data_IF_964877257366
#
_entry.id   IF_964877257366
#
_cell.length_a   1.000
_cell.length_b   1.000
_cell.length_c   1.000
_cell.angle_alpha   90.00
_cell.angle_beta   90.00
_cell.angle_gamma   90.00
#
_symmetry.space_group_name_H-M   'P 1'
#
loop_
_entity.id
_entity.type
_entity.pdbx_description
1 polymer ?
#
# COMPACT_ATOMS: atom_id res chain seq x y z
N UNK A 1 -39.14 -10.84 25.00
CA UNK A 1 -37.95 -11.70 23.98
C UNK A 1 -37.15 -10.23 23.68
N UNK A 2 -35.84 -10.07 24.04
CA UNK A 2 -34.67 -9.25 22.94
C UNK A 2 -33.63 -9.89 22.54
N UNK A 3 -33.49 -10.56 21.67
CA UNK A 3 -32.56 -11.26 20.82
C UNK A 3 -31.40 -9.96 20.40
N UNK A 4 -30.45 -10.01 21.69
CA UNK A 4 -28.81 -9.18 21.25
C UNK A 4 -28.58 -10.34 19.98
N UNK A 5 -28.47 -9.45 18.47
CA UNK A 5 -27.51 -9.52 17.70
C UNK A 5 -26.11 -9.85 17.41
N UNK A 6 -25.52 -10.10 18.42
CA UNK A 6 -24.21 -10.72 18.09
C UNK A 6 -23.60 -10.20 16.56
N UNK A 7 -23.29 -9.36 16.24
CA UNK A 7 -22.09 -9.56 14.93
C UNK A 7 -20.96 -9.65 15.21
N UNK A 8 -20.31 -11.25 15.12
CA UNK A 8 -19.46 -11.42 14.96
C UNK A 8 -18.37 -11.16 14.01
N UNK A 9 -17.10 -9.97 14.34
CA UNK A 9 -16.10 -9.88 14.17
C UNK A 9 -15.53 -10.75 13.27
N UNK A 10 -15.47 -11.09 12.02
CA UNK A 10 -14.51 -11.48 11.09
C UNK A 10 -13.47 -11.36 11.76
N UNK A 11 -12.73 -12.46 11.92
CA UNK A 11 -11.06 -12.22 11.67
C UNK A 11 -10.87 -11.64 10.73
N UNK A 12 -10.56 -10.61 10.31
CA UNK A 12 -9.62 -10.04 9.47
C UNK A 12 -8.37 -10.82 9.13
N UNK A 13 -8.59 -11.75 8.03
CA UNK A 13 -6.97 -12.28 7.60
C UNK A 13 -5.86 -11.42 7.78
N UNK A 14 -4.78 -11.87 8.47
CA UNK A 14 -3.96 -10.98 8.83
C UNK A 14 -3.51 -10.05 7.32
N UNK A 15 -3.76 -8.70 7.44
CA UNK A 15 -3.64 -7.72 6.44
C UNK A 15 -2.06 -8.24 5.99
N UNK A 16 -1.57 -8.63 4.74
CA UNK A 16 -0.31 -8.51 4.27
C UNK A 16 -0.04 -7.02 4.45
N UNK A 17 1.29 -7.02 5.13
CA UNK A 17 1.65 -5.39 5.82
C UNK A 17 2.65 -4.73 4.33
N UNK A 18 2.34 -3.81 3.93
CA UNK A 18 3.09 -3.40 3.23
C UNK A 18 5.02 -3.02 3.27
N UNK A 19 5.50 -3.50 2.24
CA UNK A 19 7.24 -3.95 2.19
C UNK A 19 7.72 -2.85 2.52
N UNK A 20 6.93 -1.89 2.02
CA UNK A 20 7.81 -0.23 1.77
C UNK A 20 6.61 0.79 2.07
N UNK A 21 6.54 2.18 2.41
CA UNK A 21 5.81 2.87 2.49
C UNK A 21 6.70 4.49 1.94
N UNK A 22 6.01 5.12 1.29
CA UNK A 22 6.78 6.15 1.00
C UNK A 22 5.46 7.47 1.29
N UNK A 23 6.05 8.61 1.87
CA UNK A 23 5.30 9.65 2.33
C UNK A 23 5.62 11.53 2.07
N UNK A 24 4.89 11.97 1.86
CA UNK A 24 4.71 12.92 1.23
C UNK A 24 3.78 13.81 1.79
N UNK A 25 3.77 14.39 3.30
CA UNK A 25 3.02 15.37 3.76
C UNK A 25 2.04 14.81 4.55
N UNK A 26 0.70 14.94 3.59
CA UNK A 26 -0.50 14.32 3.99
C UNK A 26 -0.64 13.15 3.39
N UNK A 27 0.21 12.67 1.96
CA UNK A 27 -0.18 11.99 0.79
C UNK A 27 0.97 10.60 1.28
N UNK A 28 0.58 9.28 1.11
CA UNK A 28 1.39 8.22 0.88
C UNK A 28 1.26 7.14 0.36
N UNK A 29 2.37 6.54 -0.57
CA UNK A 29 2.31 5.51 -1.21
C UNK A 29 2.81 4.23 -0.28
N UNK A 30 2.20 3.29 -0.19
CA UNK A 30 2.18 1.54 0.28
C UNK A 30 2.16 0.61 -0.76
N UNK A 31 3.61 0.12 -0.94
CA UNK A 31 4.15 -0.75 -1.39
C UNK A 31 3.99 -2.36 -1.04
N UNK A 32 3.65 -3.37 -1.91
CA UNK A 32 2.71 -4.59 -1.43
C UNK A 32 3.75 -5.45 -2.39
N UNK A 33 4.31 -6.68 -1.77
CA UNK A 33 4.72 -8.15 -2.53
C UNK A 33 3.23 -8.80 -2.83
N UNK A 34 2.92 -8.99 -3.77
CA UNK A 34 2.25 -10.12 -3.93
C UNK A 34 2.36 -11.02 -4.90
N UNK A 35 1.83 -12.18 -5.31
CA UNK A 35 2.01 -13.59 -5.48
C UNK A 35 0.84 -13.31 -6.56
N UNK A 36 0.81 -13.63 -7.91
CA UNK A 36 -0.50 -14.25 -8.79
C UNK A 36 -0.63 -15.23 -8.59
N UNK A 37 -1.95 -15.84 -8.99
CA UNK A 37 -2.34 -17.23 -8.87
C UNK A 37 -1.86 -18.37 -9.78
N UNK A 38 -0.94 -17.89 -10.48
CA UNK A 38 0.48 -18.90 -11.64
C UNK A 38 1.74 -18.60 -10.76
N UNK A 39 1.96 -17.71 -9.18
CA UNK A 39 3.19 -18.09 -8.93
C UNK A 39 4.13 -17.43 -9.45
N UNK A 40 3.45 -15.72 -10.21
CA UNK A 40 4.42 -14.73 -10.30
C UNK A 40 4.28 -13.55 -9.47
N UNK A 41 5.22 -13.11 -9.12
CA UNK A 41 5.78 -12.80 -8.02
C UNK A 41 5.45 -10.84 -8.92
N UNK A 42 4.69 -10.01 -7.92
CA UNK A 42 4.81 -8.53 -8.30
C UNK A 42 4.67 -7.75 -7.42
N UNK A 43 5.14 -6.24 -7.39
CA UNK A 43 4.77 -5.18 -6.72
C UNK A 43 3.90 -4.55 -7.47
N UNK A 44 2.67 -4.02 -6.14
CA UNK A 44 1.53 -2.86 -6.41
C UNK A 44 1.77 -1.70 -5.40
N UNK A 45 1.42 -1.12 -5.96
CA UNK A 45 1.33 0.55 -4.47
C UNK A 45 -0.31 0.74 -4.33
N UNK A 46 -0.72 1.19 -3.19
CA UNK A 46 -1.91 1.46 -3.31
C UNK A 46 -2.02 3.18 -2.29
N UNK A 47 -2.50 4.48 -3.05
CA UNK A 47 -2.10 5.71 -2.29
C UNK A 47 -3.29 6.05 -1.26
N UNK A 48 -2.77 6.83 -0.19
CA UNK A 48 -3.19 7.29 1.08
C UNK A 48 -2.89 8.59 1.58
N UNK A 49 -4.32 9.48 1.73
CA UNK A 49 -4.06 10.72 2.53
C UNK A 49 -4.88 10.79 3.90
N UNK A 50 -4.04 11.13 4.35
CA UNK A 50 -4.28 11.04 6.11
C UNK A 50 -4.83 12.70 5.97
N UNK A 51 -5.94 12.69 7.30
CA UNK A 51 -6.04 14.07 7.64
C UNK A 51 -6.73 13.82 9.36
N UNK A 52 -6.45 15.17 9.98
CA UNK A 52 -6.55 15.33 11.34
C UNK A 52 -8.30 15.52 11.55
N UNK A 53 -9.44 15.05 12.34
CA UNK A 53 -10.04 15.62 12.33
C UNK A 53 -10.17 16.72 14.15
N UNK A 54 -11.02 17.72 13.59
CA UNK A 54 -10.68 18.69 14.33
C UNK A 54 -12.08 18.49 15.53
N UNK A 55 -12.46 17.92 15.61
CA UNK A 55 -13.68 18.01 16.20
C UNK A 55 -13.70 16.54 17.41
N UNK A 56 -12.86 15.67 16.80
CA UNK A 56 -12.28 14.20 17.60
C UNK A 56 -11.05 14.36 18.09
N UNK A 57 -9.81 15.32 17.17
CA UNK A 57 -9.06 14.55 17.31
C UNK A 57 -8.01 13.50 16.79
N UNK A 58 -8.63 12.84 16.33
CA UNK A 58 -8.25 11.91 15.48
C UNK A 58 -7.86 11.81 14.13
N UNK A 59 -6.93 11.04 13.80
CA UNK A 59 -6.52 10.76 12.40
C UNK A 59 -7.08 9.49 11.72
N UNK A 60 -7.81 10.24 10.67
CA UNK A 60 -8.65 9.42 9.16
C UNK A 60 -7.61 9.41 8.42
N UNK A 61 -7.95 8.55 7.68
CA UNK A 61 -7.79 8.03 6.11
C UNK A 61 -8.33 8.12 4.86
N UNK A 62 -7.86 8.60 3.65
CA UNK A 62 -9.16 8.88 2.42
C UNK A 62 -8.24 8.07 1.12
N UNK A 63 -8.79 7.82 0.21
CA UNK A 63 -8.57 7.41 -0.89
C UNK A 63 -8.55 8.34 -2.05
N UNK A 64 -9.56 9.35 -1.74
CA UNK A 64 -9.78 10.79 -2.23
C UNK A 64 -8.98 11.44 -1.60
N UNK A 65 -8.65 12.55 -3.04
CA UNK A 65 -7.94 13.49 -2.89
C UNK A 65 -8.03 15.24 -3.40
N UNK A 66 -7.46 15.55 -3.32
CA UNK A 66 -7.86 17.48 -3.78
C UNK A 66 -6.57 18.19 -5.01
N UNK A 67 -6.87 19.27 -5.58
CA UNK A 67 -5.75 19.20 -6.44
C UNK A 67 -4.90 19.60 -5.46
N UNK A 68 -4.83 20.65 -4.45
CA UNK A 68 -3.88 21.23 -3.97
C UNK A 68 -2.19 20.01 -3.26
N UNK A 69 -2.91 18.73 -3.53
CA UNK A 69 -2.64 17.62 -3.61
C UNK A 69 -1.31 17.08 -4.49
N UNK A 70 -1.25 17.85 -5.41
CA UNK A 70 -0.80 17.01 -7.01
C UNK A 70 0.84 16.86 -6.70
N UNK A 71 1.53 18.05 -6.06
CA UNK A 71 2.91 18.10 -5.78
C UNK A 71 3.38 16.74 -4.74
N UNK A 72 2.74 16.36 -3.55
CA UNK A 72 3.14 15.35 -3.16
C UNK A 72 2.56 14.08 -3.83
N UNK A 73 1.34 14.38 -4.46
CA UNK A 73 0.72 13.06 -5.24
C UNK A 73 2.26 12.82 -6.36
N UNK A 74 2.55 13.53 -6.87
CA UNK A 74 3.43 13.59 -8.22
C UNK A 74 4.71 12.69 -7.67
N UNK A 75 5.35 13.14 -6.82
CA UNK A 75 6.49 13.02 -5.54
C UNK A 75 6.42 11.25 -5.48
N UNK A 76 4.85 10.89 -4.62
CA UNK A 76 4.75 9.52 -3.91
C UNK A 76 4.55 8.61 -4.99
N UNK A 77 4.11 9.05 -6.53
CA UNK A 77 3.97 7.98 -7.58
C UNK A 77 5.22 8.13 -8.11
N UNK A 78 6.48 9.03 -8.44
CA UNK A 78 7.38 8.79 -9.03
C UNK A 78 8.36 7.76 -8.19
N UNK A 79 7.96 8.31 -6.43
CA UNK A 79 9.23 7.60 -5.28
C UNK A 79 8.70 6.02 -5.56
N UNK A 80 7.37 5.87 -6.06
CA UNK A 80 6.72 4.16 -5.59
C UNK A 80 7.30 3.52 -6.95
N UNK A 81 6.93 4.58 -8.27
CA UNK A 81 7.54 3.88 -9.13
C UNK A 81 9.28 3.39 -9.36
N UNK A 82 9.89 4.46 -9.00
CA UNK A 82 11.48 4.02 -9.11
C UNK A 82 11.69 3.31 -8.10
N UNK A 83 11.16 2.93 -7.05
CA UNK A 83 11.18 1.64 -5.79
C UNK A 83 11.13 0.46 -6.70
N UNK A 84 10.20 0.62 -7.03
CA UNK A 84 9.59 -1.00 -7.87
C UNK A 84 10.07 -1.54 -8.76
N UNK A 85 10.30 -0.31 -9.78
CA UNK A 85 11.42 -0.57 -10.73
C UNK A 85 12.39 -0.80 -10.47
N UNK A 86 13.28 -0.47 -9.40
CA UNK A 86 15.05 -1.16 -9.09
C UNK A 86 14.76 -2.59 -8.09
N UNK A 87 13.30 -3.27 -7.54
CA UNK A 87 12.94 -4.21 -7.28
C UNK A 87 12.96 -5.76 -8.22
N UNK A 88 12.38 -4.92 -8.84
CA UNK A 88 12.20 -5.80 -10.56
C UNK A 88 13.32 -6.04 -11.40
N UNK A 89 14.11 -5.14 -11.49
CA UNK A 89 15.46 -5.57 -11.95
C UNK A 89 16.17 -6.37 -11.05
N UNK A 90 16.19 -6.33 -9.77
CA UNK A 90 16.75 -7.43 -8.76
C UNK A 90 16.32 -9.16 -8.61
N UNK A 91 15.52 -8.95 -8.88
CA UNK A 91 14.45 -9.77 -8.67
C UNK A 91 14.64 -10.36 -10.17
N UNK A 92 14.30 -10.22 -11.12
CA UNK A 92 15.00 -10.95 -12.45
C UNK A 92 16.39 -11.42 -12.32
N UNK A 93 17.15 -10.63 -11.79
CA UNK A 93 18.60 -10.79 -12.12
C UNK A 93 19.03 -12.03 -11.08
N UNK A 94 18.32 -11.76 -9.84
CA UNK A 94 18.17 -12.88 -8.78
C UNK A 94 17.86 -14.53 -9.28
N UNK A 95 16.61 -14.55 -10.63
CA UNK A 95 16.02 -15.27 -10.92
C UNK A 95 16.76 -16.14 -11.92
N UNK A 96 17.72 -15.40 -13.34
CA UNK A 96 18.37 -15.69 -13.66
C UNK A 96 19.59 -16.93 -13.19
N UNK A 97 20.34 -16.33 -12.42
CA UNK A 97 21.06 -16.39 -11.90
C UNK A 97 20.68 -18.22 -11.17
N UNK A 98 19.28 -17.94 -10.10
CA UNK A 98 19.07 -19.11 -9.78
C UNK A 98 18.48 -20.22 -10.91
N UNK A 99 18.45 -19.88 -12.23
CA UNK A 99 18.22 -20.99 -13.00
C UNK A 99 19.39 -21.60 -13.89
N UNK A 100 20.07 -20.63 -13.70
CA UNK A 100 21.67 -20.97 -14.36
C UNK A 100 22.47 -22.02 -13.79
N UNK A 101 22.12 -22.38 -12.01
CA UNK A 101 23.11 -22.78 -11.22
C UNK A 101 22.49 -24.31 -10.93
#
# INVERSE_FOLDING_TARGET
>A
MNEKIEIKKKKAAAAEMPIHTIREGAVAASIWRRMSPAGYEYFDFSLCRSWKSLSSGGTGNSRNFFSRNQVELTKVVEEACRWIAAHELEQESNREERNAA
#
